data_IF_770970599070
#
_entry.id   IF_770970599070
#
_cell.length_a   1.000
_cell.length_b   1.000
_cell.length_c   1.000
_cell.angle_alpha   90.00
_cell.angle_beta   90.00
_cell.angle_gamma   90.00
#
_symmetry.space_group_name_H-M   'P 1'
#
loop_
_entity.id
_entity.type
_entity.pdbx_description
1 polymer ?
#
# COMPACT_ATOMS: atom_id res chain seq x y z
N UNK A 1 -5.54 -3.95 -5.19
CA UNK A 1 -4.31 -3.83 -5.36
C UNK A 1 -3.20 -3.72 -4.16
N UNK A 2 -2.17 -4.44 -3.93
CA UNK A 2 -1.32 -4.64 -2.39
C UNK A 2 -0.02 -3.53 -3.04
N UNK A 3 0.09 -2.57 -2.12
CA UNK A 3 1.49 -1.85 -1.84
C UNK A 3 2.21 -2.25 -0.29
N UNK A 4 3.35 -1.64 -0.93
CA UNK A 4 4.70 -1.80 0.35
C UNK A 4 4.62 -0.72 0.63
N UNK A 5 4.73 0.19 2.10
CA UNK A 5 4.55 1.09 2.53
C UNK A 5 5.76 1.31 4.03
N UNK A 6 6.61 2.22 3.25
CA UNK A 6 8.02 2.36 4.51
C UNK A 6 7.48 4.32 4.53
N UNK A 7 8.09 4.71 6.06
CA UNK A 7 7.86 5.44 6.18
C UNK A 7 9.02 6.28 6.55
N UNK A 8 9.13 7.72 6.12
CA UNK A 8 10.57 7.86 5.89
C UNK A 8 10.50 9.79 6.83
N UNK A 9 9.40 9.40 7.99
CA UNK A 9 9.31 10.26 9.42
C UNK A 9 9.15 9.63 10.55
N UNK A 10 9.49 9.49 11.50
CA UNK A 10 9.31 9.10 12.75
C UNK A 10 8.96 10.58 14.02
N UNK A 11 7.84 10.57 14.28
CA UNK A 11 7.55 11.48 14.60
C UNK A 11 7.88 12.61 14.36
N UNK A 12 7.55 12.73 13.29
CA UNK A 12 7.81 14.37 12.44
C UNK A 12 9.59 14.68 12.08
N UNK A 13 10.06 13.74 12.80
CA UNK A 13 11.73 13.85 12.26
C UNK A 13 12.12 12.96 11.07
N UNK A 14 12.69 13.26 10.13
CA UNK A 14 12.75 12.45 8.49
C UNK A 14 13.97 11.83 9.52
N UNK A 15 13.91 10.17 8.64
CA UNK A 15 14.91 9.27 8.30
C UNK A 15 15.85 9.38 7.65
N UNK A 16 17.19 8.93 8.13
CA UNK A 16 17.97 8.72 7.16
C UNK A 16 18.12 7.86 5.73
N UNK A 17 18.59 8.31 4.64
CA UNK A 17 18.70 7.33 3.89
C UNK A 17 18.85 5.32 4.22
N UNK A 18 20.01 5.24 5.11
CA UNK A 18 20.83 3.98 5.66
C UNK A 18 18.90 3.09 6.42
N UNK A 19 18.66 4.42 7.28
CA UNK A 19 17.37 3.90 8.29
C UNK A 19 16.33 3.38 6.72
N UNK A 20 15.95 3.83 6.24
CA UNK A 20 14.94 3.78 5.11
C UNK A 20 15.25 2.90 3.83
N UNK A 21 16.31 2.93 3.18
CA UNK A 21 16.91 1.67 3.03
C UNK A 21 16.48 0.09 3.65
N UNK A 22 17.16 -0.08 5.00
CA UNK A 22 16.91 -1.19 5.68
C UNK A 22 15.89 -1.60 6.24
N UNK A 23 14.26 -0.44 5.72
CA UNK A 23 13.38 -0.91 6.32
C UNK A 23 12.50 -1.36 5.18
N UNK A 24 11.51 -2.50 5.39
CA UNK A 24 11.33 -3.74 4.81
C UNK A 24 9.87 -3.54 4.55
N UNK A 25 9.38 -2.28 5.32
CA UNK A 25 7.74 -1.61 4.87
C UNK A 25 6.83 -2.36 5.38
N UNK A 26 5.53 -1.68 5.44
CA UNK A 26 4.44 -2.42 5.53
C UNK A 26 3.54 -2.83 4.53
N UNK A 27 3.43 -4.09 4.33
CA UNK A 27 2.78 -4.85 3.04
C UNK A 27 1.13 -4.90 3.56
N UNK A 28 0.46 -3.56 2.61
CA UNK A 28 -1.57 -4.25 2.99
C UNK A 28 -1.94 -3.36 1.80
N UNK A 29 -3.11 -2.94 1.58
CA UNK A 29 -4.23 -2.59 0.75
C UNK A 29 -4.18 -0.91 1.04
N UNK A 30 -3.87 -0.24 0.17
CA UNK A 30 -3.98 1.14 0.43
C UNK A 30 -5.64 1.44 0.17
N UNK A 31 -6.21 2.63 1.36
CA UNK A 31 -7.61 3.04 0.97
C UNK A 31 -7.31 4.45 1.15
N UNK A 32 -8.24 5.33 0.28
CA UNK A 32 -8.50 6.26 0.53
C UNK A 32 -9.96 6.84 0.66
N UNK A 33 -10.26 7.60 1.79
CA UNK A 33 -11.49 7.80 2.19
C UNK A 33 -11.84 9.25 3.00
N UNK A 34 -13.25 9.99 3.32
CA UNK A 34 -12.88 11.09 4.36
C UNK A 34 -13.48 10.46 5.64
N UNK A 35 -12.98 11.42 6.61
CA UNK A 35 -13.72 11.19 7.89
C UNK A 35 -14.11 12.43 8.00
N UNK A 36 -15.25 12.42 8.28
CA UNK A 36 -16.09 13.77 8.36
C UNK A 36 -15.57 14.55 7.07
N UNK A 37 -15.11 15.76 7.18
CA UNK A 37 -14.39 16.16 5.89
C UNK A 37 -13.18 16.15 5.65
N UNK A 38 -12.57 15.85 6.16
CA UNK A 38 -10.64 15.52 6.07
C UNK A 38 -10.84 14.23 5.17
N UNK A 39 -9.75 14.28 4.08
CA UNK A 39 -9.12 13.13 3.81
C UNK A 39 -8.52 12.49 4.32
N UNK A 40 -8.60 11.36 4.04
CA UNK A 40 -7.53 10.65 4.72
C UNK A 40 -7.24 9.07 4.04
N UNK A 41 -5.37 8.57 4.22
CA UNK A 41 -5.19 7.55 3.45
C UNK A 41 -4.84 6.77 4.89
N UNK A 42 -5.42 5.04 4.19
CA UNK A 42 -4.93 4.42 5.51
C UNK A 42 -4.12 3.51 4.52
N UNK A 43 -3.71 2.10 5.33
CA UNK A 43 -3.17 0.76 5.14
C UNK A 43 -3.85 -0.10 6.16
N UNK A 44 -3.96 -1.12 5.26
CA UNK A 44 -4.75 -2.13 5.71
C UNK A 44 -3.92 -3.66 5.55
N UNK A 45 -4.79 -4.30 6.45
CA UNK A 45 -4.62 -5.72 5.88
C UNK A 45 -5.57 -6.85 6.60
N UNK A 46 -6.37 -7.87 5.49
CA UNK A 46 -7.16 -8.66 5.97
C UNK A 46 -6.48 -9.57 6.85
N UNK A 47 -7.30 -10.01 8.48
CA UNK A 47 -7.14 -10.59 9.43
C UNK A 47 -8.03 -11.74 8.63
N UNK A 48 -7.41 -12.99 8.23
CA UNK A 48 -7.30 -14.22 7.71
C UNK A 48 -8.55 -14.54 8.17
N UNK A 49 -9.63 -14.60 9.61
CA UNK A 49 -10.52 -15.35 10.00
C UNK A 49 -11.85 -14.67 10.18
N UNK A 50 -11.80 -13.47 9.81
CA UNK A 50 -13.29 -12.62 10.56
C UNK A 50 -13.77 -11.59 9.19
N UNK A 51 -12.91 -11.78 8.30
CA UNK A 51 -12.78 -10.56 7.01
C UNK A 51 -12.67 -8.83 7.52
N UNK A 52 -12.43 -8.89 8.60
CA UNK A 52 -12.07 -8.31 9.18
C UNK A 52 -10.83 -7.37 9.10
N UNK A 53 -10.70 -6.15 8.48
CA UNK A 53 -9.66 -5.08 8.39
C UNK A 53 -8.93 -4.03 9.25
N UNK A 54 -7.64 -4.63 9.75
CA UNK A 54 -6.44 -4.14 10.40
C UNK A 54 -6.22 -3.13 9.96
N UNK A 55 -5.99 -1.91 10.55
CA UNK A 55 -4.59 -0.87 9.77
C UNK A 55 -3.50 -1.26 10.71
N UNK A 56 -2.52 -1.17 9.82
CA UNK A 56 -1.45 -1.52 9.71
C UNK A 56 -0.37 -0.07 10.09
N UNK A 57 -1.33 0.77 10.14
CA UNK A 57 -0.04 2.23 10.49
C UNK A 57 -1.38 3.04 10.55
N UNK A 58 -1.00 4.17 11.83
CA UNK A 58 -2.07 5.30 11.80
C UNK A 58 -2.60 5.99 10.60
N UNK A 59 -3.80 6.42 10.17
CA UNK A 59 -4.06 6.94 9.15
C UNK A 59 -3.71 8.22 8.83
N UNK A 60 -3.39 8.69 7.94
CA UNK A 60 -2.50 9.80 7.14
C UNK A 60 -3.42 10.91 6.44
N UNK A 61 -3.73 11.77 7.33
CA UNK A 61 -5.01 12.95 7.41
C UNK A 61 -4.19 13.76 5.82
N UNK A 62 -5.00 14.38 5.60
CA UNK A 62 -4.58 15.56 4.24
C UNK A 62 -3.57 15.34 3.46
N UNK A 63 -3.70 13.66 2.61
CA UNK A 63 -2.38 13.29 2.40
C UNK A 63 -2.66 14.25 0.89
N UNK A 64 -0.90 14.27 0.77
CA UNK A 64 -0.71 15.53 -0.70
C UNK A 64 0.42 14.99 -1.34
N UNK A 65 0.65 14.38 -2.88
CA UNK A 65 1.16 14.10 -3.32
C UNK A 65 2.16 14.59 -3.69
N UNK A 66 3.19 13.82 -2.97
CA UNK A 66 4.86 15.25 -3.62
C UNK A 66 5.34 14.57 -4.84
N UNK A 67 5.91 13.01 -5.28
CA UNK A 67 6.32 12.54 -6.11
C UNK A 67 5.22 11.68 -6.88
N UNK A 68 5.60 10.93 -8.12
CA UNK A 68 4.53 9.76 -8.79
C UNK A 68 6.25 8.95 -9.51
N UNK A 69 6.06 8.08 -8.83
CA UNK A 69 7.19 7.49 -10.14
C UNK A 69 6.45 5.98 -10.89
N UNK A 70 7.07 5.41 -11.78
CA UNK A 70 6.92 4.37 -12.83
C UNK A 70 6.24 2.85 -11.46
N UNK A 71 6.62 3.01 -10.91
CA UNK A 71 6.40 1.93 -9.33
C UNK A 71 5.86 2.16 -8.14
N UNK A 72 5.48 3.57 -8.14
CA UNK A 72 4.91 4.17 -6.84
C UNK A 72 4.87 5.80 -6.85
N UNK A 73 4.13 6.04 -5.49
CA UNK A 73 4.02 7.50 -5.02
C UNK A 73 4.88 7.78 -3.88
N UNK A 74 5.43 9.17 -3.73
CA UNK A 74 5.70 9.91 -2.41
C UNK A 74 4.36 10.43 -2.16
N UNK A 75 3.76 10.67 -0.75
CA UNK A 75 2.89 11.24 -0.18
C UNK A 75 3.29 11.39 1.10
N UNK A 76 2.77 13.23 1.15
CA UNK A 76 2.86 13.36 2.58
C UNK A 76 1.29 13.88 3.80
N UNK A 77 1.52 14.14 4.49
CA UNK A 77 -0.03 14.27 5.29
C UNK A 77 0.87 14.14 6.89
N UNK A 78 -0.59 14.39 7.44
CA UNK A 78 -0.53 14.28 9.27
C UNK A 78 -0.81 12.87 9.62
N UNK A 79 -0.05 12.34 10.63
CA UNK A 79 0.05 10.99 11.20
C UNK A 79 -0.56 11.55 12.59
N UNK A 80 -1.83 11.54 13.25
CA UNK A 80 -1.64 11.02 14.64
C UNK A 80 -1.47 9.85 14.85
N UNK A 81 -0.63 10.08 16.34
CA UNK A 81 0.20 8.52 16.91
C UNK A 81 -1.07 8.61 18.48
N UNK A 82 -1.44 7.21 18.78
CA UNK A 82 -2.23 6.75 19.69
C UNK A 82 -2.01 7.36 20.94
N UNK A 83 -3.09 7.84 21.33
CA UNK A 83 -2.87 8.83 22.12
C UNK A 83 -3.63 7.55 24.06
N UNK A 84 -3.86 8.41 24.62
CA UNK A 84 -5.02 7.92 25.87
C UNK A 84 -6.23 8.09 25.22
N UNK A 85 -7.07 7.33 26.43
CA UNK A 85 -8.64 7.07 26.22
C UNK A 85 -9.37 8.95 26.01
N UNK A 86 -8.28 9.79 26.97
CA UNK A 86 -9.11 11.16 27.46
C UNK A 86 -8.16 12.03 26.69
N UNK A 87 -6.96 11.94 26.19
CA UNK A 87 -6.01 12.25 25.24
C UNK A 87 -5.63 11.94 23.99
N UNK A 88 -6.07 12.98 23.03
CA UNK A 88 -5.36 12.28 21.16
C UNK A 88 -3.83 12.73 21.84
N UNK A 89 -3.40 12.30 20.83
CA UNK A 89 -2.01 11.93 21.35
C UNK A 89 -1.67 12.56 20.18
N UNK A 90 0.01 12.96 19.81
CA UNK A 90 0.64 14.25 19.52
C UNK A 90 0.24 13.98 17.77
N UNK A 91 0.14 14.85 16.89
CA UNK A 91 0.24 14.81 15.00
C UNK A 91 1.31 15.70 14.84
N UNK A 92 1.82 14.97 13.80
CA UNK A 92 3.24 14.72 13.51
C UNK A 92 3.62 15.03 11.55
N UNK A 93 3.94 15.48 10.83
CA UNK A 93 4.57 15.05 10.00
C UNK A 93 4.87 13.91 9.25
N UNK A 94 4.03 13.63 8.11
CA UNK A 94 4.18 11.95 7.66
C UNK A 94 5.06 12.09 6.52
N UNK A 95 5.76 11.26 5.59
CA UNK A 95 6.02 10.90 4.52
C UNK A 95 5.90 9.43 4.20
N UNK A 96 4.98 9.25 3.46
CA UNK A 96 5.01 7.79 2.96
C UNK A 96 5.47 7.21 1.97
N UNK A 97 6.49 6.40 1.71
CA UNK A 97 6.62 5.85 0.16
C UNK A 97 5.80 4.52 -0.20
N UNK A 98 5.19 4.83 -1.10
CA UNK A 98 4.03 3.67 -1.79
C UNK A 98 4.74 3.06 -2.88
N UNK A 99 5.33 2.07 -2.45
CA UNK A 99 5.67 1.01 -3.44
C UNK A 99 4.44 0.08 -4.12
N UNK A 100 3.71 -0.17 -6.05
CA UNK A 100 3.08 -0.44 -6.18
C UNK A 100 3.20 -2.16 -6.36
N UNK A 101 3.02 -3.04 -5.66
CA UNK A 101 3.12 -4.83 -5.80
C UNK A 101 1.95 -5.07 -6.80
N UNK A 102 2.51 -4.89 -7.97
CA UNK A 102 1.57 -5.48 -8.95
C UNK A 102 0.81 -7.13 -8.47
N UNK A 103 -0.26 -7.54 -8.56
CA UNK A 103 -0.13 -9.11 -8.70
C UNK A 103 0.18 -9.15 -10.13
N UNK A 104 0.68 -10.44 -10.25
CA UNK A 104 1.04 -11.18 -11.40
C UNK A 104 -0.58 -11.62 -11.43
N UNK A 105 -1.57 -10.82 -12.39
CA UNK A 105 -2.27 -11.73 -12.29
C UNK A 105 -2.11 -13.09 -13.65
N UNK A 106 -2.54 -14.27 -13.08
CA UNK A 106 -2.46 -15.29 -13.75
C UNK A 106 -2.23 -15.36 -15.40
N UNK A 107 -2.39 -13.88 -15.81
CA UNK A 107 -2.77 -13.84 -17.60
C UNK A 107 -1.92 -14.55 -18.48
N UNK A 108 -0.16 -14.72 -17.45
CA UNK A 108 0.63 -15.52 -18.20
C UNK A 108 0.34 -17.09 -18.65
N UNK A 109 -0.26 -17.45 -17.72
CA UNK A 109 -0.56 -19.03 -18.05
C UNK A 109 -1.48 -19.74 -18.52
N UNK A 110 -2.87 -18.24 -19.19
CA UNK A 110 -3.76 -18.49 -19.95
C UNK A 110 -3.15 -18.67 -21.21
N UNK A 111 -1.82 -17.28 -21.58
CA UNK A 111 -1.55 -17.74 -22.95
C UNK A 111 -0.13 -18.11 -22.76
N UNK A 112 0.16 -18.95 -22.46
CA UNK A 112 1.03 -20.00 -22.79
C UNK A 112 0.06 -21.26 -22.98
N UNK A 113 -1.37 -21.63 -22.15
CA UNK A 113 -1.65 -22.94 -22.88
C UNK A 113 -2.98 -23.00 -24.50
N UNK A 114 -2.84 -21.86 -24.66
CA UNK A 114 -3.65 -21.32 -26.00
C UNK A 114 -2.42 -21.18 -26.99
N UNK A 115 -1.38 -21.14 -26.90
CA UNK A 115 -0.25 -21.87 -27.35
C UNK A 115 0.33 -23.25 -27.32
N UNK A 116 0.13 -23.82 -26.77
CA UNK A 116 0.48 -25.17 -26.88
C UNK A 116 -0.76 -26.20 -26.97
N UNK A 117 -1.45 -25.72 -28.10
CA UNK A 117 -2.30 -26.57 -28.61
C UNK A 117 -2.02 -26.51 -30.34
N UNK A 118 -1.12 -27.57 -30.70
CA UNK A 118 -0.88 -27.61 -31.65
C UNK A 118 -2.40 -28.28 -32.51
N UNK A 119 -3.40 -27.39 -33.34
CA UNK A 119 -3.99 -28.29 -34.09
C UNK A 119 -3.71 -29.44 -34.77
N UNK A 120 -4.59 -30.99 -33.99
CA UNK A 120 -4.82 -32.26 -34.80
C UNK A 120 -5.53 -31.89 -35.43
N UNK A 121 -5.45 -31.49 -36.83
CA UNK A 121 -5.76 -31.33 -38.03
C UNK A 121 -6.20 -32.98 -38.30
N UNK A 122 -7.64 -33.22 -38.78
CA UNK A 122 -8.27 -34.61 -38.67
C UNK A 122 -7.41 -35.24 -40.03
N UNK A 123 -7.46 -36.33 -40.27
CA UNK A 123 -7.45 -37.58 -41.42
C UNK A 123 -8.72 -38.52 -41.37
N UNK A 124 -9.45 -37.85 -42.22
CA UNK A 124 -10.48 -38.89 -42.22
C UNK A 124 -9.50 -39.65 -43.39
N UNK A 125 -9.99 -41.28 -43.86
CA UNK A 125 -11.50 -42.34 -43.82
C UNK A 125 -11.38 -43.33 -42.87
#
# INVERSE_FOLDING_TARGET
>A
MYSIIRQFRSEGIRRTEAEIAADAGFAGIVGMSLAGTTRQMTLSAQKSDEGTSVLLLPPLYEPQLLSMHADGMIVRGWQRLSGSKTTPGPTYLQEWLLTFVGQQSGRQQEMRELQASPLQLMQGD
#
